data_IF_726486000746
#
_entry.id   IF_726486000746
#
_cell.length_a   1.000
_cell.length_b   1.000
_cell.length_c   1.000
_cell.angle_alpha   90.00
_cell.angle_beta   90.00
_cell.angle_gamma   90.00
#
_symmetry.space_group_name_H-M   'P 1'
#
loop_
_entity.id
_entity.type
_entity.pdbx_description
1 polymer ?
#
# COMPACT_ATOMS: atom_id res chain seq x y z
N UNK A 1 -27.72 5.85 4.25
CA UNK A 1 -27.42 6.10 3.04
C UNK A 1 -26.44 6.23 2.33
N UNK A 2 -25.72 6.16 3.11
CA UNK A 2 -23.81 6.50 2.51
C UNK A 2 -23.39 4.60 2.85
N UNK A 3 -23.30 4.37 3.50
CA UNK A 3 -22.81 2.36 3.72
C UNK A 3 -23.14 1.84 3.07
N UNK A 4 -24.27 1.97 1.75
CA UNK A 4 -24.33 1.33 0.72
C UNK A 4 -23.64 1.65 -0.34
N UNK A 5 -23.09 2.30 -0.56
CA UNK A 5 -22.24 2.80 -1.31
C UNK A 5 -20.63 2.18 -1.44
N UNK A 6 -20.31 1.88 -0.14
CA UNK A 6 -19.33 1.35 0.37
C UNK A 6 -18.16 -0.03 -0.50
N UNK A 7 -19.58 -0.66 -0.93
CA UNK A 7 -19.44 -2.19 -2.02
C UNK A 7 -19.08 -1.52 -3.32
N UNK A 8 -19.47 -0.42 -4.04
CA UNK A 8 -19.71 0.36 -5.24
C UNK A 8 -17.80 0.85 -5.44
N UNK A 9 -18.08 1.49 -4.11
CA UNK A 9 -16.36 2.17 -4.16
C UNK A 9 -15.00 1.09 -3.94
N UNK A 10 -15.29 0.31 -3.70
CA UNK A 10 -14.30 -0.74 -3.45
C UNK A 10 -14.15 -1.40 -4.79
N UNK A 11 -15.67 -2.18 -5.37
CA UNK A 11 -15.76 -2.49 -6.25
C UNK A 11 -14.73 -1.57 -7.24
N UNK A 12 -15.15 -0.83 -7.57
CA UNK A 12 -14.44 0.61 -8.70
C UNK A 12 -13.06 0.71 -8.34
N UNK A 13 -12.39 1.03 -6.96
CA UNK A 13 -10.76 0.97 -6.95
C UNK A 13 -10.26 -0.50 -7.50
N UNK A 14 -10.83 -1.81 -7.53
CA UNK A 14 -10.14 -3.07 -7.33
C UNK A 14 -10.54 -3.02 -8.71
N UNK A 15 -11.22 -2.97 -9.55
CA UNK A 15 -11.39 -2.89 -10.76
C UNK A 15 -10.47 -1.68 -11.63
N UNK A 16 -10.03 -0.81 -10.84
CA UNK A 16 -8.93 0.34 -11.53
C UNK A 16 -7.79 0.10 -11.44
N UNK A 17 -7.35 -1.11 -9.84
CA UNK A 17 -6.40 -1.26 -9.28
C UNK A 17 -5.68 -2.27 -10.23
N UNK A 18 -6.80 -3.69 -10.77
CA UNK A 18 -6.27 -4.46 -11.82
C UNK A 18 -6.45 -4.24 -13.11
N UNK A 19 -6.90 -3.32 -13.68
CA UNK A 19 -6.85 -2.44 -14.72
C UNK A 19 -5.29 -2.05 -15.20
N UNK A 20 -4.78 -0.95 -13.89
CA UNK A 20 -3.75 -0.41 -13.76
C UNK A 20 -2.58 -1.85 -13.74
N UNK A 21 -2.46 -2.73 -13.01
CA UNK A 21 -1.76 -3.56 -12.93
C UNK A 21 -1.52 -4.19 -14.33
N UNK A 22 -2.44 -4.64 -15.27
CA UNK A 22 -2.50 -5.31 -16.65
C UNK A 22 -2.03 -4.11 -17.51
N UNK A 23 -2.60 -3.50 -17.47
CA UNK A 23 -2.12 -1.97 -18.64
C UNK A 23 -1.20 -1.43 -18.27
N UNK A 24 -0.48 -0.86 -16.93
CA UNK A 24 0.87 -0.28 -16.82
C UNK A 24 1.61 -1.20 -16.92
N UNK A 25 1.64 -2.11 -15.85
CA UNK A 25 2.37 -3.32 -15.67
C UNK A 25 2.73 -4.24 -16.34
N UNK A 26 2.10 -4.68 -16.88
CA UNK A 26 2.21 -5.94 -18.03
C UNK A 26 2.41 -5.04 -19.76
N UNK A 27 0.85 -4.41 -19.69
CA UNK A 27 1.14 -3.85 -21.25
C UNK A 27 2.45 -2.88 -21.42
N UNK A 28 2.66 -1.37 -20.70
CA UNK A 28 3.67 -1.16 -20.66
C UNK A 28 5.13 -1.39 -20.16
N UNK A 29 4.96 -1.41 -19.40
CA UNK A 29 6.49 -2.22 -18.75
C UNK A 29 6.77 -3.57 -18.94
N UNK A 30 5.81 -4.34 -19.77
CA UNK A 30 6.30 -6.01 -19.32
C UNK A 30 7.16 -6.09 -20.45
N UNK A 31 7.74 -5.88 -20.98
CA UNK A 31 9.14 -5.54 -21.85
C UNK A 31 10.42 -4.89 -20.86
N UNK A 32 10.25 -4.27 -20.01
CA UNK A 32 11.30 -3.82 -18.98
C UNK A 32 11.06 -4.93 -17.80
N UNK A 33 10.11 -5.49 -17.60
CA UNK A 33 10.20 -6.48 -16.65
C UNK A 33 10.54 -7.72 -16.96
N UNK A 34 10.58 -8.38 -18.33
CA UNK A 34 11.23 -9.28 -19.18
C UNK A 34 12.61 -9.52 -18.75
N UNK A 35 13.06 -7.84 -19.27
CA UNK A 35 14.52 -7.38 -19.11
C UNK A 35 15.27 -7.18 -17.92
N UNK A 36 14.61 -7.10 -17.04
CA UNK A 36 14.90 -6.84 -15.71
C UNK A 36 14.71 -9.04 -15.00
N UNK A 37 14.03 -9.52 -15.64
CA UNK A 37 13.89 -10.94 -15.14
C UNK A 37 15.71 -11.90 -15.72
N UNK A 38 15.28 -11.44 -17.13
CA UNK A 38 16.55 -12.23 -17.98
C UNK A 38 18.00 -11.47 -17.16
N UNK A 39 18.43 -10.30 -17.10
CA UNK A 39 19.08 -9.76 -16.51
C UNK A 39 19.60 -10.61 -15.73
N UNK A 40 18.66 -10.52 -14.57
CA UNK A 40 19.19 -11.33 -13.12
C UNK A 40 18.43 -12.74 -12.69
N UNK A 41 18.26 -13.58 -13.94
CA UNK A 41 17.88 -15.06 -13.92
C UNK A 41 16.48 -15.56 -13.38
N UNK A 42 15.54 -14.81 -13.33
CA UNK A 42 14.43 -14.89 -12.48
C UNK A 42 13.77 -15.32 -13.61
N UNK A 43 12.94 -16.71 -12.74
CA UNK A 43 12.11 -17.33 -13.42
C UNK A 43 10.55 -17.17 -12.64
N UNK A 44 9.59 -16.55 -13.32
CA UNK A 44 8.29 -16.55 -12.59
C UNK A 44 7.66 -17.58 -12.20
N UNK A 45 7.21 -17.88 -11.08
CA UNK A 45 6.75 -18.79 -10.32
C UNK A 45 7.50 -18.99 -9.23
N UNK A 46 9.18 -19.08 -9.49
CA UNK A 46 10.04 -19.06 -8.47
C UNK A 46 10.65 -18.32 -7.13
N UNK A 47 10.75 -18.60 -6.43
CA UNK A 47 11.24 -17.43 -4.85
C UNK A 47 11.08 -16.29 -5.54
N UNK A 48 12.36 -15.91 -6.54
CA UNK A 48 13.44 -14.93 -6.85
C UNK A 48 12.35 -14.13 -7.52
N UNK A 49 11.11 -14.62 -7.83
CA UNK A 49 10.50 -13.84 -8.89
C UNK A 49 9.38 -12.54 -7.89
N UNK A 50 9.83 -12.83 -6.77
CA UNK A 50 9.09 -11.86 -5.82
C UNK A 50 9.96 -10.19 -5.80
N UNK A 51 11.16 -10.08 -7.23
CA UNK A 51 11.50 -9.14 -7.33
C UNK A 51 10.75 -8.27 -7.93
N UNK A 52 10.40 -9.09 -9.16
CA UNK A 52 9.61 -8.60 -10.66
C UNK A 52 8.35 -8.59 -10.07
N UNK A 53 7.53 -9.53 -9.33
CA UNK A 53 6.49 -9.25 -8.77
C UNK A 53 6.36 -7.97 -7.87
N UNK A 54 7.02 -7.47 -7.29
CA UNK A 54 6.89 -6.15 -6.47
C UNK A 54 6.50 -4.86 -7.17
N UNK A 55 6.32 -5.45 -8.35
CA UNK A 55 5.84 -3.86 -9.27
C UNK A 55 4.20 -4.32 -8.91
N UNK A 56 4.16 -5.44 -8.83
CA UNK A 56 2.41 -5.45 -9.12
C UNK A 56 1.75 -5.46 -7.18
N UNK A 57 2.95 -5.85 -6.75
CA UNK A 57 2.08 -5.92 -4.78
C UNK A 57 3.12 -5.54 -3.83
N UNK A 58 3.12 -5.28 -2.70
CA UNK A 58 4.15 -5.26 -1.98
C UNK A 58 4.25 -6.83 -0.84
N UNK A 59 5.63 -6.56 -0.51
CA UNK A 59 6.10 -7.49 0.21
C UNK A 59 6.76 -7.37 1.36
N UNK A 60 7.12 -8.28 2.38
CA UNK A 60 7.91 -7.92 3.96
C UNK A 60 8.72 -9.20 3.80
N UNK A 61 10.10 -8.49 4.58
CA UNK A 61 10.95 -7.34 4.44
C UNK A 61 10.66 -6.83 2.92
N UNK A 62 11.12 -5.36 2.57
CA UNK A 62 10.95 -5.36 1.09
C UNK A 62 12.16 -5.96 0.32
N UNK A 63 11.64 -6.74 -0.65
CA UNK A 63 12.24 -8.03 -1.55
C UNK A 63 13.90 -7.45 -1.82
N UNK A 64 14.02 -6.34 -2.28
CA UNK A 64 15.20 -5.39 -2.84
C UNK A 64 15.89 -5.06 -1.62
N UNK A 65 15.79 -4.98 -0.24
CA UNK A 65 16.35 -4.98 0.60
C UNK A 65 16.84 -6.02 1.40
N UNK A 66 16.20 -7.53 1.02
CA UNK A 66 16.71 -8.33 1.05
C UNK A 66 18.10 -9.18 0.87
N UNK A 67 18.66 -9.94 1.74
CA UNK A 67 19.92 -10.91 1.59
C UNK A 67 19.58 -11.94 0.25
N UNK A 68 18.33 -12.45 0.49
CA UNK A 68 17.88 -14.11 0.12
C UNK A 68 17.82 -13.36 -1.47
N UNK A 69 17.17 -12.04 -1.69
CA UNK A 69 16.70 -11.42 -3.03
C UNK A 69 17.22 -10.79 -3.85
N UNK A 70 17.83 -9.40 -3.04
CA UNK A 70 18.07 -7.94 -2.86
C UNK A 70 20.10 -8.46 -2.75
N UNK A 71 19.78 -6.47 -2.22
CA UNK A 71 21.34 -6.23 -2.09
C UNK A 71 20.97 -5.54 -0.75
N UNK A 72 20.06 -5.66 0.30
CA UNK A 72 19.35 -5.22 1.72
C UNK A 72 20.70 -5.84 2.68
N UNK A 73 20.17 -5.46 3.87
CA UNK A 73 20.73 -6.28 4.88
C UNK A 73 20.11 -7.58 5.57
N UNK A 74 18.29 -7.37 5.36
CA UNK A 74 17.25 -7.84 6.00
C UNK A 74 17.22 -9.49 5.67
N UNK A 75 17.04 -10.53 6.27
CA UNK A 75 16.49 -11.97 6.73
C UNK A 75 15.20 -11.54 6.45
N UNK A 76 14.33 -12.79 6.19
CA UNK A 76 12.72 -13.09 5.92
C UNK A 76 12.82 -12.55 7.68
N UNK A 77 13.16 -13.27 8.45
CA UNK A 77 12.81 -13.06 10.14
C UNK A 77 13.18 -12.39 10.72
N UNK A 78 14.05 -10.90 10.20
CA UNK A 78 13.48 -9.79 11.04
C UNK A 78 12.30 -8.58 10.55
N UNK A 79 11.60 -9.29 9.76
CA UNK A 79 10.34 -8.51 9.87
C UNK A 79 9.18 -9.46 10.06
N UNK A 80 8.75 -9.98 11.40
CA UNK A 80 7.60 -10.93 11.38
C UNK A 80 6.22 -10.32 10.98
N UNK A 81 5.50 -11.04 10.83
CA UNK A 81 3.95 -10.71 9.81
C UNK A 81 3.20 -10.00 10.74
N UNK A 82 3.50 -10.48 11.94
CA UNK A 82 2.69 -9.30 13.22
C UNK A 82 2.99 -8.01 13.12
N UNK A 83 4.35 -7.58 13.25
CA UNK A 83 5.38 -6.73 12.57
C UNK A 83 4.70 -6.25 11.58
N UNK A 84 5.07 -6.34 10.27
CA UNK A 84 4.27 -6.37 9.21
C UNK A 84 3.07 -5.06 8.98
N UNK A 85 1.91 -6.28 9.57
CA UNK A 85 1.00 -5.96 9.90
C UNK A 85 0.53 -4.78 10.68
N UNK A 86 1.34 -4.41 11.72
CA UNK A 86 1.19 -3.30 12.46
C UNK A 86 2.14 -2.29 11.71
N UNK A 87 2.89 -2.38 11.10
CA UNK A 87 3.37 -1.50 10.36
C UNK A 87 2.35 -0.88 9.42
N UNK A 88 1.95 -1.46 8.49
CA UNK A 88 0.43 -1.33 7.35
C UNK A 88 -0.68 -0.39 8.36
N UNK A 89 -0.57 -1.30 9.75
CA UNK A 89 -1.68 -0.52 10.11
C UNK A 89 -1.30 1.07 10.56
N UNK A 90 -0.08 1.45 11.11
CA UNK A 90 0.57 2.40 11.76
C UNK A 90 0.63 3.43 10.31
N UNK A 91 1.55 3.16 9.58
CA UNK A 91 1.36 4.23 8.33
C UNK A 91 0.06 4.64 8.16
N UNK A 92 -1.13 3.47 7.88
CA UNK A 92 -2.34 3.88 7.78
C UNK A 92 -3.13 4.76 8.34
N UNK A 93 -2.65 4.54 9.69
CA UNK A 93 -3.36 5.45 11.15
C UNK A 93 -3.01 7.15 10.34
N UNK A 94 -1.28 6.80 10.34
CA UNK A 94 -0.96 8.31 9.81
C UNK A 94 -1.81 8.91 8.83
N UNK A 95 -1.73 7.77 7.58
CA UNK A 95 -2.58 8.81 6.96
C UNK A 95 -3.52 8.99 6.72
N UNK A 96 -4.44 8.46 7.47
CA UNK A 96 -6.14 8.83 7.85
C UNK A 96 -5.96 9.99 9.01
N UNK A 97 -5.27 10.23 9.82
CA UNK A 97 -4.98 10.84 10.54
C UNK A 97 -5.06 12.42 10.38
N UNK A 98 -4.00 12.38 9.29
CA UNK A 98 -3.62 13.83 8.02
C UNK A 98 -4.86 13.79 7.30
N UNK A 99 -5.04 12.89 6.69
CA UNK A 99 -6.43 13.37 5.58
C UNK A 99 -7.80 13.92 6.53
N UNK A 100 -8.28 13.55 7.35
CA UNK A 100 -9.27 13.57 8.49
C UNK A 100 -9.16 14.83 9.08
N UNK A 101 -8.03 15.33 9.48
CA UNK A 101 -7.16 16.61 10.40
C UNK A 101 -7.27 17.62 9.03
N UNK A 102 -6.82 17.31 7.74
CA UNK A 102 -6.79 18.79 6.85
C UNK A 102 -7.90 18.88 6.22
N UNK A 103 -8.91 18.05 6.36
CA UNK A 103 -10.29 17.88 4.99
C UNK A 103 -11.10 18.47 6.31
N UNK A 104 -11.33 18.79 7.14
CA UNK A 104 -12.47 18.94 8.37
C UNK A 104 -12.62 20.15 7.75
N UNK A 105 -13.84 20.55 8.00
CA UNK A 105 -14.76 22.04 7.41
C UNK A 105 -14.35 22.92 8.48
N UNK A 106 -13.79 22.67 10.34
CA UNK A 106 -13.14 23.70 10.81
C UNK A 106 -11.60 23.60 10.83
N UNK A 107 -10.97 23.66 9.91
CA UNK A 107 -9.86 23.49 9.68
C UNK A 107 -9.91 24.63 8.73
N UNK A 108 -9.02 25.58 9.07
CA UNK A 108 -8.80 26.93 8.27
C UNK A 108 -7.11 27.43 7.78
N UNK A 109 -6.36 26.34 7.97
CA UNK A 109 -5.09 26.60 7.98
C UNK A 109 -4.60 26.75 6.20
N UNK A 110 -5.58 25.47 5.61
CA UNK A 110 -5.36 25.66 4.13
C UNK A 110 -6.59 26.45 3.63
N UNK A 111 -7.19 27.34 4.18
CA UNK A 111 -8.00 28.65 3.01
C UNK A 111 -9.27 27.80 3.54
N UNK A 112 -10.51 28.75 3.12
CA UNK A 112 -11.59 28.07 3.84
C UNK A 112 -12.93 27.65 2.96
N UNK A 113 -12.28 28.05 1.47
CA UNK A 113 -12.82 28.09 -0.25
C UNK A 113 -12.69 26.90 -0.60
N UNK A 114 -11.76 26.71 -1.63
CA UNK A 114 -10.77 26.08 -2.97
C UNK A 114 -10.05 24.75 -1.81
N UNK A 115 -9.83 25.34 -0.44
CA UNK A 115 -8.85 24.30 -0.48
C UNK A 115 -7.73 23.41 -1.61
N UNK A 116 -6.76 24.26 -2.02
CA UNK A 116 -6.29 23.62 -3.16
C UNK A 116 -4.86 22.69 -2.51
N UNK A 117 -4.77 23.24 -1.51
CA UNK A 117 -3.48 22.56 -0.60
C UNK A 117 -3.36 21.39 -0.14
N UNK A 118 -5.21 20.83 -0.05
CA UNK A 118 -5.18 19.45 0.42
C UNK A 118 -4.63 18.32 -0.21
N UNK A 119 -4.68 17.99 -1.44
CA UNK A 119 -4.15 16.79 -2.33
C UNK A 119 -2.82 16.98 -2.02
N UNK A 120 -2.06 18.13 -1.93
CA UNK A 120 -0.70 18.48 -1.86
C UNK A 120 0.40 18.15 -0.76
N UNK A 121 -0.63 18.27 0.40
CA UNK A 121 -0.26 17.88 1.87
C UNK A 121 -0.63 15.83 1.79
N UNK A 122 -1.31 15.29 1.13
CA UNK A 122 -1.85 13.89 1.62
C UNK A 122 -0.93 13.85 0.57
N UNK A 123 -0.31 13.88 -0.71
CA UNK A 123 0.93 13.78 -1.26
C UNK A 123 2.18 13.70 -0.71
N UNK A 124 2.24 14.87 0.05
CA UNK A 124 3.66 14.85 0.76
C UNK A 124 3.56 14.38 1.84
N UNK A 125 2.45 13.98 3.21
CA UNK A 125 2.14 12.40 3.85
C UNK A 125 2.69 11.39 3.28
N UNK A 126 2.20 10.83 2.24
CA UNK A 126 2.66 9.81 1.62
C UNK A 126 3.89 9.38 1.32
N UNK A 127 4.65 10.58 0.48
CA UNK A 127 5.93 10.95 0.17
C UNK A 127 6.58 10.83 1.38
N UNK A 128 6.63 11.31 2.47
CA UNK A 128 7.55 11.52 3.72
C UNK A 128 7.56 9.70 4.58
N UNK A 129 6.23 9.38 4.57
CA UNK A 129 6.21 7.72 4.81
C UNK A 129 6.77 7.13 4.05
N UNK A 130 7.08 7.00 3.38
CA UNK A 130 7.44 6.12 2.33
C UNK A 130 8.57 5.54 2.21
N UNK A 131 10.12 6.57 2.58
CA UNK A 131 11.36 6.10 2.64
C UNK A 131 11.09 5.79 4.08
N UNK A 132 10.69 5.92 5.12
CA UNK A 132 10.58 5.61 6.46
C UNK A 132 9.92 4.04 6.76
N UNK A 133 9.20 3.52 6.14
CA UNK A 133 8.73 2.23 6.00
C UNK A 133 8.34 1.05 4.64
N UNK A 134 9.17 1.92 3.58
CA UNK A 134 8.75 1.20 2.49
C UNK A 134 10.31 -0.24 2.43
N UNK A 135 11.34 0.11 3.25
CA UNK A 135 12.03 -0.97 3.69
C UNK A 135 11.39 -1.69 4.48
N UNK A 136 10.41 -1.63 5.40
CA UNK A 136 10.07 -2.88 6.39
C UNK A 136 8.51 -3.61 5.30
N UNK A 137 7.81 -2.86 4.97
CA UNK A 137 6.76 -3.62 4.19
C UNK A 137 6.25 -3.05 2.77
N UNK A 138 7.06 -1.87 1.86
CA UNK A 138 7.20 -1.51 0.73
C UNK A 138 5.79 -0.71 1.27
N UNK A 139 5.62 -0.25 2.19
CA UNK A 139 4.43 0.36 2.32
C UNK A 139 3.39 0.51 1.51
N UNK A 140 2.22 -0.35 1.74
CA UNK A 140 1.05 -0.35 1.08
C UNK A 140 -0.51 0.36 0.92
N UNK A 141 -0.11 0.42 2.34
CA UNK A 141 -1.57 1.06 2.88
C UNK A 141 -3.02 1.29 1.90
N UNK A 142 -3.54 0.47 1.27
CA UNK A 142 -4.09 0.77 0.81
C UNK A 142 -4.28 -0.35 -0.01
N UNK A 143 -5.92 -1.45 0.56
CA UNK A 143 -6.02 -2.60 -0.01
C UNK A 143 -6.13 -3.02 -1.34
N UNK A 144 -6.62 -1.80 -1.96
CA UNK A 144 -6.79 -2.12 -3.57
C UNK A 144 -5.90 -1.98 -4.23
N UNK A 145 -4.96 -1.02 -4.00
CA UNK A 145 -3.38 -0.94 -4.78
C UNK A 145 -2.81 -2.15 -4.68
N UNK A 146 -2.62 -2.80 -3.81
CA UNK A 146 -1.98 -4.16 -3.68
C UNK A 146 -2.67 -5.52 -3.82
N UNK A 147 -3.84 -5.72 -3.56
CA UNK A 147 -4.60 -6.90 -3.85
C UNK A 147 -5.07 -6.72 -5.61
N UNK A 148 -5.67 -5.64 -6.33
CA UNK A 148 -5.70 -5.82 -7.50
C UNK A 148 -4.64 -6.20 -8.48
N UNK A 149 -3.55 -5.48 -8.51
CA UNK A 149 -2.18 -5.91 -9.35
C UNK A 149 -1.73 -7.23 -9.11
N UNK A 150 -1.59 -7.40 -7.67
CA UNK A 150 -1.42 -8.38 -7.38
C UNK A 150 -2.24 -10.29 -8.33
N UNK A 151 -3.66 -9.47 -8.44
CA UNK A 151 -4.55 -10.47 -9.05
C UNK A 151 -4.01 -11.06 -10.34
N UNK A 152 -3.71 -9.82 -11.27
CA UNK A 152 -2.86 -9.94 -12.47
C UNK A 152 -1.42 -10.74 -12.23
N UNK A 153 -0.63 -10.27 -11.71
CA UNK A 153 0.50 -11.37 -11.13
C UNK A 153 0.71 -12.63 -10.86
N UNK A 154 -0.64 -12.55 -9.85
CA UNK A 154 -1.03 -14.41 -9.79
C UNK A 154 -1.21 -15.13 -11.16
N UNK A 155 -2.15 -14.65 -11.91
CA UNK A 155 -2.42 -14.87 -13.30
C UNK A 155 -1.77 -14.63 -14.06
N UNK A 156 -0.24 -13.73 -14.35
CA UNK A 156 0.49 -13.40 -15.09
C UNK A 156 1.97 -14.24 -15.01
N UNK A 157 1.81 -15.68 -14.59
CA UNK A 157 2.63 -16.43 -14.23
C UNK A 157 3.35 -16.39 -12.75
N UNK A 158 3.45 -15.57 -12.19
CA UNK A 158 3.67 -15.53 -10.63
C UNK A 158 3.66 -16.50 -9.86
N UNK A 159 2.04 -16.64 -9.83
CA UNK A 159 1.29 -17.44 -8.85
C UNK A 159 1.21 -17.39 -7.60
N UNK A 160 2.07 -18.34 -7.14
CA UNK A 160 1.88 -18.58 -5.37
C UNK A 160 2.84 -17.66 -4.39
N UNK A 161 3.93 -16.86 -5.46
CA UNK A 161 4.79 -15.88 -5.32
C UNK A 161 3.72 -14.59 -5.04
N UNK A 162 2.74 -14.04 -5.65
CA UNK A 162 1.55 -12.96 -5.68
C UNK A 162 0.89 -13.75 -4.41
N UNK A 163 -0.03 -14.61 -4.78
CA UNK A 163 -1.05 -14.68 -3.99
C UNK A 163 -0.77 -16.45 -3.49
N UNK A 164 -0.79 -16.62 -2.35
CA UNK A 164 -0.79 -15.88 -1.44
C UNK A 164 0.63 -15.26 -0.68
N UNK A 165 1.28 -15.04 -1.67
CA UNK A 165 2.34 -14.47 -1.34
C UNK A 165 3.43 -15.42 -0.19
N UNK A 166 4.94 -14.99 0.31
CA UNK A 166 5.31 -15.49 0.97
C UNK A 166 4.79 -15.65 2.77
N UNK A 167 5.08 -16.69 2.90
CA UNK A 167 4.54 -16.67 4.66
C UNK A 167 2.97 -16.39 4.65
N UNK A 168 2.43 -17.10 3.72
CA UNK A 168 0.89 -16.53 3.52
C UNK A 168 0.82 -14.65 3.42
N UNK A 169 1.32 -14.13 3.26
CA UNK A 169 1.39 -12.73 4.73
C UNK A 169 0.60 -11.46 3.58
N UNK A 170 0.48 -11.61 1.87
CA UNK A 170 -0.06 -10.85 1.69
C UNK A 170 -1.60 -10.54 1.69
N UNK A 171 -2.53 -10.97 2.83
CA UNK A 171 -3.73 -10.39 3.71
C UNK A 171 -2.88 -9.07 4.34
N UNK A 172 -2.03 -8.98 4.92
CA UNK A 172 -1.43 -7.87 5.88
C UNK A 172 -1.85 -6.25 5.18
N UNK A 173 -1.41 -6.53 3.96
CA UNK A 173 -1.95 -5.59 2.84
C UNK A 173 -3.37 -4.60 2.54
N UNK A 174 -4.34 -5.67 3.33
CA UNK A 174 -5.89 -5.60 3.29
C UNK A 174 -6.17 -5.48 4.80
N UNK A 175 -5.91 -6.31 5.65
CA UNK A 175 -6.29 -6.31 6.93
C UNK A 175 -5.49 -5.13 8.04
N UNK A 176 -4.24 -4.65 7.31
CA UNK A 176 -3.28 -3.76 8.41
C UNK A 176 -4.46 -1.82 7.95
N UNK A 177 -4.49 -2.15 6.80
CA UNK A 177 -5.25 -0.67 6.19
C UNK A 177 -6.25 -0.16 7.16
N UNK A 178 -7.27 -1.50 6.73
CA UNK A 178 -8.35 -2.03 7.65
C UNK A 178 -8.32 -1.35 9.15
N UNK A 179 -7.50 -1.81 10.03
CA UNK A 179 -7.49 -1.77 11.41
C UNK A 179 -6.48 -0.31 11.52
N UNK A 180 -5.99 0.40 10.55
CA UNK A 180 -5.36 1.47 10.92
C UNK A 180 -6.09 3.03 10.59
N UNK A 181 -7.07 3.04 8.84
CA UNK A 181 -7.33 4.27 8.63
C UNK A 181 -8.38 4.68 9.74
N UNK A 182 -9.70 3.81 10.59
CA UNK A 182 -10.52 4.19 11.54
C UNK A 182 -9.93 4.61 12.85
N UNK A 183 -8.90 4.05 13.19
CA UNK A 183 -8.03 4.72 14.05
C UNK A 183 -7.52 6.07 14.33
N UNK A 184 -7.14 6.06 13.08
CA UNK A 184 -6.46 7.56 12.37
C UNK A 184 -7.95 8.67 12.40
N UNK A 185 -8.72 7.97 11.77
CA UNK A 185 -9.81 8.66 11.57
C UNK A 185 -10.59 9.67 13.41
N UNK A 186 -10.46 8.32 13.82
CA UNK A 186 -11.36 8.55 15.42
C UNK A 186 -10.02 9.55 16.00
N UNK A 187 -8.82 9.54 15.82
CA UNK A 187 -7.95 10.30 16.38
C UNK A 187 -7.88 11.43 15.89
N UNK A 188 -8.13 11.89 14.94
CA UNK A 188 -8.01 13.35 14.35
C UNK A 188 -9.81 13.67 14.70
N UNK A 189 -10.45 13.42 14.75
CA UNK A 189 -11.92 13.99 15.39
C UNK A 189 -11.37 14.25 16.99
N UNK A 190 -10.64 13.39 17.73
CA UNK A 190 -10.99 13.66 19.45
C UNK A 190 -9.79 14.78 19.52
N UNK A 191 -8.65 14.33 18.74
CA UNK A 191 -7.86 15.41 19.47
C UNK A 191 -7.61 16.53 18.72
N UNK A 192 -8.28 16.99 17.41
CA UNK A 192 -8.26 18.24 16.43
C UNK A 192 -9.52 19.09 16.77
N UNK A 193 -10.38 18.07 16.74
CA UNK A 193 -11.49 18.31 16.45
C UNK A 193 -13.00 18.35 17.47
N UNK A 194 -12.62 17.87 18.87
CA UNK A 194 -13.56 18.08 19.66
C UNK A 194 -14.16 19.49 20.30
N UNK A 195 -14.72 19.28 20.21
CA UNK A 195 -15.90 20.52 20.99
C UNK A 195 -15.39 20.81 22.18
N UNK A 196 -14.31 21.80 22.96
CA UNK A 196 -14.33 22.04 24.30
C UNK A 196 -16.23 22.70 24.99
N UNK A 197 -16.49 22.04 25.30
CA UNK A 197 -17.93 23.05 25.88
C UNK A 197 -17.01 24.43 26.47
N UNK A 198 -17.90 25.25 26.29
CA UNK A 198 -17.67 26.36 26.59
C UNK A 198 -18.48 26.53 27.90
#
# INVERSE_FOLDING_TARGET
MVTSLVPRYVAAQMVGAILAGAMINLLVYGGTIAAFERENGIVRGEPKSILSASAFGEYFPNPGLSKEYGSGPYVQDDVSVFGALMTEAWGTLILAFVIFGITNGRNKVLGSVERVGVPFVIGMTVAVLLPLYAPITQAGWNPARDFGPRIVAALGGWGEVAIPGPRSGFWIYIVGPCLGAPVGAFMAEKLLWRKVAK
#
